data_IF_937312007135
#
_entry.id   IF_937312007135
#
_cell.length_a   1.000
_cell.length_b   1.000
_cell.length_c   1.000
_cell.angle_alpha   90.00
_cell.angle_beta   90.00
_cell.angle_gamma   90.00
#
_symmetry.space_group_name_H-M   'P 1'
#
loop_
_entity.id
_entity.type
_entity.pdbx_description
1 polymer ?
#
# COMPACT_ATOMS: atom_id res chain seq x y z
N UNK A 1 -22.35 -3.03 -30.50
CA UNK A 1 -21.45 -3.26 -29.34
C UNK A 1 -21.59 -2.76 -28.30
N UNK A 2 -22.37 -2.84 -27.18
CA UNK A 2 -22.48 -2.38 -25.79
C UNK A 2 -20.66 -1.49 -25.61
N UNK A 3 -21.40 -0.22 -25.19
CA UNK A 3 -20.12 0.75 -25.01
C UNK A 3 -19.58 -0.14 -23.52
N UNK A 4 -18.51 0.20 -23.26
CA UNK A 4 -17.36 -0.96 -21.79
C UNK A 4 -17.22 0.18 -20.99
N UNK A 5 -17.14 0.02 -19.79
CA UNK A 5 -16.87 1.23 -18.66
C UNK A 5 -15.49 0.89 -19.23
N UNK A 6 -14.55 2.22 -18.50
CA UNK A 6 -13.27 2.01 -18.59
C UNK A 6 -12.62 1.23 -17.13
N UNK A 7 -11.84 0.32 -17.10
CA UNK A 7 -11.03 0.15 -15.30
C UNK A 7 -10.07 1.96 -15.37
N UNK A 8 -10.45 2.20 -14.17
CA UNK A 8 -9.59 3.36 -13.68
C UNK A 8 -9.05 3.66 -12.40
N UNK A 9 -8.68 2.27 -11.66
CA UNK A 9 -8.00 2.09 -10.01
C UNK A 9 -8.43 1.38 -9.34
N UNK A 10 -7.70 1.02 -8.38
CA UNK A 10 -8.45 0.50 -7.38
C UNK A 10 -8.93 1.49 -6.18
N UNK A 11 -9.69 1.18 -5.58
CA UNK A 11 -10.46 1.56 -4.31
C UNK A 11 -9.97 1.55 -2.75
N UNK A 12 -9.68 -0.07 -3.07
CA UNK A 12 -9.57 -0.69 -1.64
C UNK A 12 -8.25 -2.22 -1.92
N UNK A 13 -8.20 -2.26 -1.03
CA UNK A 13 -7.44 -3.47 -1.14
C UNK A 13 -8.23 -4.26 0.15
N UNK A 14 -8.40 -5.31 0.38
CA UNK A 14 -8.58 -6.22 1.68
C UNK A 14 -8.17 -7.31 1.87
N UNK A 15 -7.80 -7.19 2.98
CA UNK A 15 -6.52 -8.68 3.56
C UNK A 15 -7.44 -9.30 4.58
N UNK A 16 -7.74 -10.72 4.82
CA UNK A 16 -7.88 -11.77 5.84
C UNK A 16 -6.89 -11.43 6.81
N UNK A 17 -7.32 -11.39 8.33
CA UNK A 17 -6.52 -11.34 9.35
C UNK A 17 -6.92 -11.91 10.56
N UNK A 18 -6.49 -12.65 11.38
CA UNK A 18 -6.88 -13.71 12.25
C UNK A 18 -7.89 -12.63 13.24
N UNK A 19 -6.87 -11.62 14.04
CA UNK A 19 -7.78 -10.81 14.82
C UNK A 19 -7.37 -9.22 14.33
N UNK A 20 -8.21 -8.43 14.70
CA UNK A 20 -8.59 -6.95 14.01
C UNK A 20 -7.31 -6.13 15.05
N UNK A 21 -7.37 -6.15 16.62
CA UNK A 21 -6.43 -5.83 16.71
C UNK A 21 -4.97 -5.86 17.02
N UNK A 22 -4.85 -7.24 16.65
CA UNK A 22 -3.50 -7.65 16.63
C UNK A 22 -2.98 -7.33 15.14
N UNK A 23 -3.68 -7.18 14.45
CA UNK A 23 -3.72 -6.35 12.66
C UNK A 23 -3.50 -4.87 12.85
N UNK A 24 -3.94 -4.35 13.88
CA UNK A 24 -3.81 -2.73 13.85
C UNK A 24 -2.64 -2.70 14.61
N UNK A 25 -1.69 -3.47 15.61
CA UNK A 25 -0.79 -3.33 16.12
C UNK A 25 0.39 -3.54 15.28
N UNK A 26 0.08 -5.11 14.32
CA UNK A 26 1.33 -5.71 13.41
C UNK A 26 1.39 -3.93 12.28
N UNK A 27 0.25 -3.68 11.88
CA UNK A 27 0.57 -3.08 10.36
C UNK A 27 1.15 -1.51 11.17
N UNK A 28 0.36 -0.96 12.78
CA UNK A 28 1.14 0.16 13.07
C UNK A 28 2.78 0.11 13.51
N UNK A 29 3.09 -0.71 13.87
CA UNK A 29 4.94 -0.90 13.94
C UNK A 29 5.51 -1.26 12.83
N UNK A 30 4.91 -0.87 11.66
CA UNK A 30 5.41 -0.83 10.19
C UNK A 30 5.16 0.64 9.51
N UNK A 31 3.94 1.52 9.62
CA UNK A 31 3.75 2.10 9.30
C UNK A 31 2.73 2.99 10.19
N UNK A 32 3.24 4.59 9.89
CA UNK A 32 2.12 5.49 10.32
C UNK A 32 0.89 5.32 9.59
N UNK A 33 -0.50 5.44 10.23
CA UNK A 33 -1.90 5.61 9.26
C UNK A 33 -2.58 6.08 10.03
N UNK A 34 -3.46 6.44 9.76
CA UNK A 34 -4.87 7.04 10.45
C UNK A 34 -6.23 6.03 10.45
N UNK A 35 -7.10 5.52 10.93
CA UNK A 35 -7.96 4.84 11.27
C UNK A 35 -8.83 5.91 10.01
N UNK A 36 -9.74 4.66 9.06
CA UNK A 36 -11.06 5.34 8.62
C UNK A 36 -11.93 5.08 9.55
N UNK A 37 -12.41 3.75 9.63
CA UNK A 37 -13.28 3.19 10.65
C UNK A 37 -12.71 1.62 11.28
N UNK A 38 -13.08 2.11 12.74
CA UNK A 38 -13.21 0.47 12.98
C UNK A 38 -14.92 -0.25 13.66
N UNK A 39 -14.61 -1.77 12.82
CA UNK A 39 -16.45 -2.37 13.27
C UNK A 39 -15.48 -3.29 14.28
N UNK A 40 -16.83 -4.21 14.78
CA UNK A 40 -16.12 -5.63 15.18
C UNK A 40 -15.41 -6.21 14.76
N UNK A 41 -15.34 -7.04 13.68
CA UNK A 41 -14.65 -7.86 12.54
C UNK A 41 -13.92 -7.14 11.38
N UNK A 42 -13.69 -6.25 11.74
CA UNK A 42 -13.07 -5.09 10.36
C UNK A 42 -12.51 -3.80 10.67
N UNK A 43 -11.56 -3.23 10.05
CA UNK A 43 -10.92 -1.95 10.05
C UNK A 43 -10.23 -1.87 8.76
N UNK A 44 -10.38 -0.30 9.05
CA UNK A 44 -9.98 0.63 7.51
C UNK A 44 -9.15 1.34 7.81
N UNK A 45 -7.67 1.38 7.16
CA UNK A 45 -6.86 2.13 7.19
C UNK A 45 -6.92 3.05 5.87
N UNK A 46 -6.98 4.54 6.34
CA UNK A 46 -6.86 6.01 5.71
C UNK A 46 -5.31 5.68 4.60
N UNK A 47 -5.56 5.71 3.42
CA UNK A 47 -4.65 5.67 2.65
C UNK A 47 -4.81 7.23 1.77
N UNK A 48 -5.27 8.07 2.06
CA UNK A 48 -6.01 9.69 1.46
C UNK A 48 -7.33 8.90 0.83
N UNK A 49 -7.14 9.41 -0.64
CA UNK A 49 -8.06 8.60 -1.58
C UNK A 49 -8.42 7.31 -1.49
N UNK A 50 -7.72 6.52 -1.00
CA UNK A 50 -7.83 4.77 -1.39
C UNK A 50 -8.18 4.53 0.30
N UNK A 51 -8.08 3.14 0.31
CA UNK A 51 -7.82 2.53 1.59
C UNK A 51 -7.86 0.91 1.71
N UNK A 52 -7.16 0.48 2.82
CA UNK A 52 -6.85 -0.68 3.10
C UNK A 52 -7.96 -1.65 4.18
N UNK A 53 -8.71 -2.31 3.96
CA UNK A 53 -9.48 -3.34 4.62
C UNK A 53 -8.58 -4.45 5.33
N UNK A 54 -8.79 -4.53 6.38
CA UNK A 54 -8.40 -5.39 7.49
C UNK A 54 -9.82 -5.95 7.69
N UNK A 55 -10.14 -7.30 7.55
CA UNK A 55 -11.44 -7.96 8.02
C UNK A 55 -10.90 -9.74 8.33
N UNK A 56 -11.80 -9.95 9.63
CA UNK A 56 -11.59 -11.11 9.88
C UNK A 56 -11.86 -11.84 9.34
N UNK A 57 -10.91 -13.03 9.98
CA UNK A 57 -11.53 -14.48 8.72
C UNK A 57 -10.63 -15.75 9.37
N UNK A 58 -11.00 -16.69 8.97
CA UNK A 58 -10.16 -18.32 8.90
C UNK A 58 -9.13 -17.75 8.49
N UNK A 59 -7.96 -19.04 9.14
CA UNK A 59 -6.68 -19.17 9.12
C UNK A 59 -6.78 -19.77 7.79
N UNK A 60 -5.58 -19.33 6.72
CA UNK A 60 -4.76 -19.73 5.32
C UNK A 60 -3.78 -19.71 5.63
N UNK A 61 -3.25 -20.53 4.35
CA UNK A 61 -2.35 -20.80 4.04
C UNK A 61 -1.54 -19.45 3.12
N UNK A 62 -0.08 -19.18 3.89
CA UNK A 62 0.66 -18.51 3.08
C UNK A 62 0.45 -17.95 2.31
N UNK A 63 0.44 -16.62 0.87
CA UNK A 63 0.28 -16.47 -0.15
C UNK A 63 1.36 -16.42 -0.35
N UNK A 64 1.74 -17.31 -1.78
CA UNK A 64 2.85 -17.25 -2.51
C UNK A 64 3.24 -16.77 -3.93
N UNK A 65 2.13 -16.54 -4.10
CA UNK A 65 1.70 -16.03 -5.86
C UNK A 65 0.51 -14.58 -5.66
N UNK A 66 -0.26 -14.49 -4.80
CA UNK A 66 -0.92 -13.17 -5.18
C UNK A 66 -0.45 -12.04 -3.63
N UNK A 67 0.21 -10.91 -4.30
CA UNK A 67 0.40 -10.00 -3.46
C UNK A 67 -0.35 -8.35 -3.93
N UNK A 68 0.28 -7.64 -3.07
CA UNK A 68 -0.34 -6.56 -3.88
C UNK A 68 0.77 -5.31 -3.78
N UNK A 69 1.22 -4.42 -4.27
CA UNK A 69 2.09 -3.07 -4.13
C UNK A 69 1.34 -2.16 -2.86
N UNK A 70 2.16 -2.15 -1.57
CA UNK A 70 1.74 -0.69 -0.52
C UNK A 70 2.53 0.00 -1.41
N UNK A 71 1.89 1.34 -1.12
CA UNK A 71 3.24 2.82 -2.07
C UNK A 71 3.47 3.25 -0.49
N UNK A 72 4.69 3.70 -0.47
CA UNK A 72 5.20 4.53 0.97
C UNK A 72 5.36 5.72 0.41
N UNK A 73 6.12 6.52 1.14
CA UNK A 73 6.62 7.78 1.52
C UNK A 73 7.99 7.91 0.61
N UNK A 74 9.06 6.60 1.61
CA UNK A 74 10.05 6.88 1.85
C UNK A 74 10.24 4.62 2.38
N UNK A 75 10.94 4.18 0.98
CA UNK A 75 10.61 2.85 0.91
C UNK A 75 11.95 2.01 1.61
N UNK A 76 13.09 3.37 2.04
CA UNK A 76 13.87 2.79 3.18
C UNK A 76 13.60 2.93 4.87
N UNK A 77 13.21 3.67 5.07
CA UNK A 77 12.57 3.97 6.14
C UNK A 77 11.67 2.60 6.42
N UNK A 78 10.79 2.34 5.76
CA UNK A 78 9.83 1.41 5.95
C UNK A 78 10.20 -0.34 5.77
N UNK A 79 11.39 -0.40 5.03
CA UNK A 79 12.78 -1.29 5.17
C UNK A 79 13.40 -1.47 6.84
N UNK A 80 13.78 -0.04 7.63
CA UNK A 80 14.11 -0.20 8.52
C UNK A 80 12.98 -0.90 9.54
N UNK A 81 11.54 -0.33 9.28
CA UNK A 81 10.83 -0.67 10.08
C UNK A 81 10.40 -1.96 10.34
N UNK A 82 10.21 -2.71 9.27
CA UNK A 82 10.16 -4.16 8.81
C UNK A 82 11.42 -4.85 9.54
N UNK A 83 12.78 -4.39 9.37
CA UNK A 83 13.59 -5.04 10.36
C UNK A 83 13.52 -5.10 11.31
N UNK A 84 13.13 -4.13 12.04
CA UNK A 84 13.06 -3.42 13.45
C UNK A 84 11.75 -4.61 14.03
N UNK A 85 10.22 -4.72 13.03
CA UNK A 85 9.52 -5.66 13.90
C UNK A 85 9.90 -7.24 14.01
N UNK A 86 11.25 -7.60 13.61
CA UNK A 86 11.89 -8.99 13.29
C UNK A 86 10.87 -9.66 12.28
N UNK A 87 10.35 -9.04 11.62
CA UNK A 87 10.02 -9.27 9.86
C UNK A 87 11.91 -9.92 9.05
N UNK A 88 11.53 -10.74 8.42
CA UNK A 88 12.54 -10.99 7.49
C UNK A 88 12.12 -10.80 6.19
N UNK A 89 12.21 -10.37 5.06
CA UNK A 89 12.07 -9.78 4.30
C UNK A 89 12.00 -11.12 2.80
N UNK A 90 11.28 -11.24 2.66
CA UNK A 90 11.11 -12.57 1.09
C UNK A 90 12.16 -12.18 0.18
N UNK A 91 12.97 -13.36 0.26
CA UNK A 91 13.99 -13.69 -1.27
C UNK A 91 13.78 -12.48 -2.83
N UNK A 92 14.46 -12.04 -2.80
CA UNK A 92 14.64 -11.77 -4.38
C UNK A 92 14.67 -10.22 -4.53
N UNK A 93 14.64 -9.60 -5.86
CA UNK A 93 14.84 -8.08 -6.16
C UNK A 93 14.22 -6.98 -5.21
N UNK A 94 12.66 -7.19 -4.74
CA UNK A 94 11.96 -7.00 -4.60
C UNK A 94 11.69 -6.42 -2.42
N UNK A 95 11.01 -5.54 -2.09
CA UNK A 95 11.07 -5.21 -1.06
C UNK A 95 9.34 -6.16 -0.43
N UNK A 96 9.44 -7.27 -0.22
CA UNK A 96 8.15 -8.33 -0.01
C UNK A 96 8.37 -8.71 1.43
N UNK A 97 7.38 -8.61 1.81
CA UNK A 97 7.15 -9.60 3.30
C UNK A 97 5.87 -10.13 3.26
N UNK A 98 5.41 -11.27 4.42
CA UNK A 98 4.58 -12.05 4.89
C UNK A 98 4.05 -10.66 6.27
N UNK A 99 2.56 -11.05 6.34
CA UNK A 99 1.97 -10.69 7.71
C UNK A 99 1.78 -12.14 8.30
N UNK A 100 1.15 -11.67 9.78
CA UNK A 100 1.29 -12.79 10.22
C UNK A 100 0.31 -13.93 10.08
N UNK A 101 -0.46 -13.65 9.08
CA UNK A 101 -1.74 -14.27 8.25
C UNK A 101 -1.35 -14.61 7.16
N UNK A 102 -0.43 -14.96 6.62
CA UNK A 102 0.26 -15.27 5.49
C UNK A 102 -0.17 -14.13 4.33
N UNK A 103 -0.61 -13.06 4.44
CA UNK A 103 -0.71 -12.28 3.43
C UNK A 103 0.34 -11.46 2.60
N UNK A 104 0.54 -11.46 1.50
CA UNK A 104 2.00 -11.08 1.20
C UNK A 104 1.99 -9.63 0.75
N UNK A 105 2.90 -8.51 0.80
CA UNK A 105 2.95 -6.99 0.71
C UNK A 105 3.85 -6.87 0.01
N UNK A 106 3.87 -6.22 -0.98
CA UNK A 106 5.42 -5.14 -1.78
C UNK A 106 5.24 -4.25 -1.36
N UNK A 107 6.72 -3.57 -0.94
CA UNK A 107 6.75 -2.09 -0.41
C UNK A 107 7.17 -1.36 -1.82
N UNK A 108 6.82 -0.20 -2.06
CA UNK A 108 7.11 0.50 -3.10
C UNK A 108 7.46 1.74 -3.01
N UNK A 109 8.81 2.48 -3.44
CA UNK A 109 8.40 4.20 -3.22
C UNK A 109 7.65 4.65 -4.04
N UNK A 110 6.75 5.58 -3.60
CA UNK A 110 5.95 6.77 -4.37
C UNK A 110 6.76 7.22 -5.61
N UNK A 111 8.20 7.56 -5.80
CA UNK A 111 9.00 8.34 -6.53
C UNK A 111 9.38 7.87 -7.59
N UNK A 112 9.51 6.68 -7.67
CA UNK A 112 9.98 5.82 -8.89
C UNK A 112 8.98 5.28 -9.75
N UNK A 113 7.95 5.18 -9.27
CA UNK A 113 5.95 4.66 -9.71
C UNK A 113 6.05 5.38 -10.66
N UNK A 114 4.89 5.19 -11.21
CA UNK A 114 3.65 6.37 -12.30
C UNK A 114 2.66 6.60 -11.56
N UNK A 115 2.22 5.49 -10.47
CA UNK A 115 1.22 5.78 -9.93
C UNK A 115 1.09 7.42 -9.27
N UNK A 116 0.00 8.08 -9.32
CA UNK A 116 0.13 9.73 -8.93
C UNK A 116 -0.96 9.83 -8.08
N UNK A 117 -1.20 10.79 -6.67
CA UNK A 117 -2.21 11.27 -6.31
C UNK A 117 -2.17 12.75 -6.87
N UNK A 118 -2.96 12.99 -6.46
CA UNK A 118 -3.32 14.60 -6.78
C UNK A 118 -2.57 15.49 -5.72
N UNK A 119 -1.99 16.84 -6.64
CA UNK A 119 -0.76 17.09 -5.22
C UNK A 119 -1.85 18.17 -3.91
N UNK A 120 -3.79 17.85 -4.42
CA UNK A 120 -4.34 18.64 -3.08
C UNK A 120 -4.42 17.20 -2.17
N UNK A 121 -4.24 16.17 -2.52
CA UNK A 121 -4.72 14.91 -1.90
C UNK A 121 -3.02 14.62 -0.75
N UNK A 122 -2.59 14.90 -1.31
CA UNK A 122 -0.92 14.65 -0.91
C UNK A 122 -0.57 15.67 0.15
N UNK A 123 -0.85 17.08 0.06
CA UNK A 123 -1.24 18.42 0.71
C UNK A 123 -1.69 17.82 2.14
N UNK A 124 -3.29 17.13 1.59
CA UNK A 124 -4.15 16.95 2.83
C UNK A 124 -3.55 16.28 3.51
N UNK A 125 -2.20 15.20 2.77
CA UNK A 125 -2.03 13.50 3.96
C UNK A 125 -0.56 14.50 4.62
N UNK A 126 -0.34 15.19 4.33
CA UNK A 126 1.15 16.21 4.60
C UNK A 126 2.26 15.75 3.91
N UNK A 127 2.04 14.91 2.85
CA UNK A 127 2.98 14.67 1.89
C UNK A 127 3.30 15.58 0.53
N UNK A 128 2.78 16.88 0.50
CA UNK A 128 3.16 18.10 -0.35
C UNK A 128 4.66 17.82 -0.96
N UNK A 129 5.50 17.42 -0.02
CA UNK A 129 6.82 17.72 -0.27
C UNK A 129 7.49 16.58 -1.35
N UNK A 130 6.39 15.43 -1.63
CA UNK A 130 6.95 14.24 -2.46
C UNK A 130 6.77 14.57 -3.99
N UNK A 131 7.38 14.35 -4.76
CA UNK A 131 8.52 14.50 -6.02
C UNK A 131 8.56 13.31 -6.52
N UNK A 132 8.18 12.96 -8.49
CA UNK A 132 9.07 11.87 -8.63
C UNK A 132 10.39 11.59 -9.42
N UNK A 133 10.95 10.83 -9.32
CA UNK A 133 12.50 10.70 -10.36
C UNK A 133 11.70 11.36 -11.45
N UNK A 134 12.86 11.71 -12.19
CA UNK A 134 12.76 11.71 -13.68
C UNK A 134 12.63 10.83 -14.63
N UNK A 135 12.79 9.72 -14.18
CA UNK A 135 12.41 8.55 -14.86
C UNK A 135 11.20 8.09 -14.68
N UNK A 136 10.45 8.19 -13.21
CA UNK A 136 9.21 8.12 -13.50
C UNK A 136 8.12 8.93 -14.05
N UNK A 137 8.78 10.17 -14.39
CA UNK A 137 8.66 11.36 -14.92
C UNK A 137 8.66 11.20 -16.61
N UNK A 138 9.37 10.68 -16.61
CA UNK A 138 9.44 10.12 -18.57
C UNK A 138 8.38 8.92 -18.84
N UNK A 139 8.37 8.06 -17.93
CA UNK A 139 7.62 7.19 -18.32
C UNK A 139 6.11 7.65 -18.46
N UNK A 140 5.38 8.52 -17.61
CA UNK A 140 4.29 9.14 -17.26
C UNK A 140 4.58 10.18 -18.65
N UNK A 141 5.43 10.79 -19.50
CA UNK A 141 4.98 11.99 -19.99
C UNK A 141 4.91 11.16 -21.61
N UNK A 142 5.71 9.84 -21.47
CA UNK A 142 5.12 8.76 -22.80
C UNK A 142 4.24 8.46 -23.01
N UNK A 143 3.07 8.71 -21.80
CA UNK A 143 1.92 8.02 -22.54
C UNK A 143 0.76 9.41 -22.39
N UNK A 144 1.57 10.45 -22.69
CA UNK A 144 0.89 12.02 -22.51
C UNK A 144 0.17 12.17 -21.19
N UNK A 145 0.74 11.78 -19.75
CA UNK A 145 0.63 11.91 -18.77
C UNK A 145 1.64 12.95 -17.74
N UNK A 146 2.09 13.88 -18.36
CA UNK A 146 3.18 14.53 -17.73
C UNK A 146 2.75 15.64 -16.87
N UNK A 147 2.67 15.88 -15.81
CA UNK A 147 2.19 16.75 -15.04
C UNK A 147 2.68 18.32 -15.85
N UNK A 148 1.73 19.49 -15.35
CA UNK A 148 1.70 21.02 -15.82
C UNK A 148 2.66 21.45 -15.47
#
# INVERSE_FOLDING_TARGET
MPKKARAIGFNHVALIVGDIDEALEFYGRLFDFTLREREADAAFIDLGDQFLALQKGPERSPDDGHHFGLVVDDKEVARQAILAAGITPLPGPFLDFLDPWGNRIEIIGYGNIQFSKAPHVLRGMGLGHLKKTPGALQELADKGMAPE
#
